data_IF_930069471331
#
_entry.id   IF_930069471331
#
_cell.length_a   1.000
_cell.length_b   1.000
_cell.length_c   1.000
_cell.angle_alpha   90.00
_cell.angle_beta   90.00
_cell.angle_gamma   90.00
#
_symmetry.space_group_name_H-M   'P 1'
#
loop_
_entity.id
_entity.type
_entity.pdbx_description
1 polymer ?
#
# COMPACT_ATOMS: atom_id res chain seq x y z
N UNK A 1 15.93 36.74 4.47
CA UNK A 1 16.22 35.46 4.37
C UNK A 1 17.31 35.18 5.43
N UNK A 2 16.65 34.94 6.31
CA UNK A 2 17.24 34.71 7.78
C UNK A 2 18.79 33.77 7.59
N UNK A 3 19.59 33.67 8.20
CA UNK A 3 20.67 33.25 8.38
C UNK A 3 20.72 31.73 8.78
N UNK A 4 19.50 31.17 9.52
CA UNK A 4 19.39 29.35 9.36
C UNK A 4 18.48 29.27 8.31
N UNK A 5 17.88 29.90 7.20
CA UNK A 5 17.30 29.46 5.67
C UNK A 5 18.42 28.90 4.68
N UNK A 6 19.70 29.87 4.94
CA UNK A 6 20.90 29.85 4.28
C UNK A 6 21.83 28.86 4.92
N UNK A 7 21.77 29.22 6.02
CA UNK A 7 22.35 27.04 6.73
C UNK A 7 21.79 25.87 6.49
N UNK A 8 20.52 25.93 6.30
CA UNK A 8 19.52 25.08 6.22
C UNK A 8 19.79 24.16 4.82
N UNK A 9 19.34 25.27 3.74
CA UNK A 9 19.76 24.78 2.43
C UNK A 9 21.37 24.65 2.13
N UNK A 10 22.36 25.13 2.95
CA UNK A 10 24.12 24.85 2.53
C UNK A 10 23.97 23.08 2.88
N UNK A 11 23.65 22.76 3.75
CA UNK A 11 23.48 21.49 4.75
C UNK A 11 22.65 20.60 3.99
N UNK A 12 21.61 20.89 3.24
CA UNK A 12 20.81 20.01 2.13
C UNK A 12 21.78 19.63 0.94
N UNK A 13 22.20 20.52 0.56
CA UNK A 13 23.42 19.98 -1.10
C UNK A 13 24.30 19.13 -0.56
N UNK A 14 24.66 19.11 0.70
CA UNK A 14 26.31 17.48 0.90
C UNK A 14 25.73 16.73 1.39
N UNK A 15 23.95 16.53 1.67
CA UNK A 15 23.47 15.38 2.03
C UNK A 15 23.72 13.93 0.67
N UNK A 16 24.70 13.31 0.87
CA UNK A 16 24.96 11.90 0.20
C UNK A 16 23.51 11.16 0.16
N UNK A 17 22.65 10.93 -1.07
CA UNK A 17 21.15 10.35 -0.79
C UNK A 17 21.38 8.63 -0.49
N UNK A 18 20.66 8.14 -0.03
CA UNK A 18 20.74 6.78 0.47
C UNK A 18 19.77 5.91 0.35
N UNK A 19 19.48 4.91 -1.07
CA UNK A 19 18.76 3.79 -1.43
C UNK A 19 18.95 2.83 -0.80
N UNK A 20 17.54 2.08 -0.16
CA UNK A 20 18.36 1.18 0.85
C UNK A 20 16.97 0.06 0.65
N UNK A 21 17.96 -1.11 -0.01
CA UNK A 21 16.60 -1.87 -0.49
C UNK A 21 16.61 -2.63 0.87
N UNK A 22 14.76 -2.98 1.22
CA UNK A 22 14.02 -3.50 1.71
C UNK A 22 14.57 -4.88 2.14
N UNK A 23 14.83 -5.43 3.36
CA UNK A 23 14.93 -7.30 3.86
C UNK A 23 13.88 -7.87 3.50
N UNK A 24 13.80 -9.30 3.34
CA UNK A 24 12.67 -10.28 3.32
C UNK A 24 11.77 -9.72 4.66
N UNK A 25 12.32 -9.10 5.84
CA UNK A 25 11.13 -9.38 6.78
C UNK A 25 10.53 -8.01 7.10
N UNK A 26 11.00 -7.02 5.83
CA UNK A 26 10.37 -5.76 5.78
C UNK A 26 9.14 -5.70 4.62
N UNK A 27 9.12 -7.23 4.14
CA UNK A 27 8.13 -7.48 2.88
C UNK A 27 7.34 -8.66 3.34
N UNK A 28 7.66 -9.28 4.13
CA UNK A 28 6.73 -10.36 4.38
C UNK A 28 6.84 -10.44 6.07
N UNK A 29 5.82 -9.80 6.69
CA UNK A 29 5.71 -10.50 8.44
C UNK A 29 5.10 -11.26 8.04
N UNK A 30 5.33 -12.19 9.32
CA UNK A 30 5.53 -13.83 9.83
C UNK A 30 4.71 -13.63 11.38
N UNK A 31 5.07 -12.86 11.99
CA UNK A 31 4.47 -12.15 13.26
C UNK A 31 3.88 -11.26 13.35
N UNK A 32 2.97 -11.05 14.25
CA UNK A 32 1.88 -9.87 14.41
C UNK A 32 3.07 -8.69 14.67
N UNK A 33 2.56 -7.57 14.05
CA UNK A 33 3.45 -6.60 14.54
C UNK A 33 3.50 -5.95 16.41
N UNK A 34 4.17 -5.93 17.13
CA UNK A 34 3.30 -5.39 18.39
C UNK A 34 3.00 -4.07 18.62
N UNK A 35 1.85 -4.63 19.23
CA UNK A 35 0.59 -3.50 19.37
C UNK A 35 0.42 -2.68 21.07
N UNK A 36 1.03 -1.27 20.45
CA UNK A 36 1.17 -0.56 22.13
C UNK A 36 0.40 -0.84 22.50
N UNK A 37 0.43 -0.23 24.39
CA UNK A 37 -0.81 -0.87 24.88
C UNK A 37 -1.29 0.68 25.37
N UNK A 38 -2.63 0.49 25.74
CA UNK A 38 -3.35 2.16 26.07
C UNK A 38 -2.27 3.20 26.76
N UNK A 39 -1.38 2.79 27.77
CA UNK A 39 -0.31 3.17 28.75
C UNK A 39 0.98 3.94 27.88
N UNK A 40 0.82 3.18 26.85
CA UNK A 40 2.17 3.48 25.64
C UNK A 40 1.65 4.06 24.89
N UNK A 41 0.88 4.19 24.15
CA UNK A 41 -0.19 5.23 23.44
C UNK A 41 -0.55 6.36 23.87
N UNK A 42 -0.53 6.89 25.21
CA UNK A 42 -0.45 7.44 25.95
C UNK A 42 0.91 8.48 26.09
N UNK A 43 1.68 7.57 25.84
CA UNK A 43 3.05 8.41 26.32
C UNK A 43 3.65 8.58 24.81
N UNK A 44 3.36 7.98 23.54
CA UNK A 44 3.57 8.22 22.28
C UNK A 44 2.99 9.60 21.67
N UNK A 45 1.55 9.69 22.30
CA UNK A 45 1.23 11.10 22.20
C UNK A 45 1.67 12.57 22.88
N UNK A 46 2.86 11.97 23.76
CA UNK A 46 3.67 13.14 24.22
C UNK A 46 4.44 13.53 22.99
N UNK A 47 5.08 14.89 23.07
CA UNK A 47 6.25 15.55 22.43
C UNK A 47 7.41 14.61 22.53
N UNK A 48 8.40 14.17 21.93
CA UNK A 48 9.45 13.26 22.05
C UNK A 48 10.71 13.52 23.15
N UNK A 49 10.77 14.93 23.75
CA UNK A 49 11.59 15.31 24.64
C UNK A 49 11.00 14.69 25.92
N UNK A 50 9.57 14.59 26.39
CA UNK A 50 8.64 14.34 27.21
C UNK A 50 8.30 13.17 27.70
N UNK A 51 8.97 12.15 26.62
CA UNK A 51 8.59 10.77 26.60
C UNK A 51 9.02 9.91 27.34
N UNK A 52 8.62 9.15 28.73
CA UNK A 52 8.99 8.30 29.50
C UNK A 52 9.52 7.12 29.21
N UNK A 53 10.64 6.62 28.81
CA UNK A 53 10.64 5.54 27.71
C UNK A 53 10.44 4.12 28.98
N UNK A 54 10.54 4.55 30.05
CA UNK A 54 10.78 3.52 31.17
C UNK A 54 9.13 2.69 31.24
N UNK A 55 8.19 3.23 30.51
CA UNK A 55 6.98 2.65 30.33
C UNK A 55 6.58 1.59 29.63
N UNK A 56 7.74 1.94 28.47
CA UNK A 56 7.58 0.86 26.82
C UNK A 56 7.80 -0.24 27.56
N UNK A 57 7.25 -1.41 26.98
CA UNK A 57 7.68 -2.74 27.20
C UNK A 57 9.15 -3.04 25.83
N UNK A 58 10.00 -4.40 26.42
CA UNK A 58 11.12 -4.43 25.51
C UNK A 58 10.73 -4.40 23.63
N UNK A 59 9.64 -5.15 24.06
CA UNK A 59 9.39 -5.45 22.39
C UNK A 59 8.88 -3.80 21.58
N UNK A 60 7.77 -3.06 22.39
CA UNK A 60 7.73 -1.60 21.95
C UNK A 60 8.91 -0.83 22.06
N UNK A 61 9.75 -0.83 22.93
CA UNK A 61 11.24 -0.10 22.41
C UNK A 61 11.86 -0.80 20.99
N UNK A 62 11.79 -1.43 20.88
CA UNK A 62 12.56 -2.06 19.57
C UNK A 62 11.67 -1.88 18.50
N UNK A 63 10.12 -1.91 18.47
CA UNK A 63 9.39 -1.37 17.47
C UNK A 63 9.12 -0.06 17.63
N UNK A 64 9.80 0.61 18.75
CA UNK A 64 9.76 1.96 18.24
C UNK A 64 10.94 2.61 17.52
N UNK A 65 12.44 1.82 17.84
CA UNK A 65 13.61 1.93 16.89
C UNK A 65 13.33 1.60 15.88
N UNK A 66 12.71 0.51 15.29
CA UNK A 66 12.20 0.40 14.43
C UNK A 66 11.97 1.30 13.24
N UNK A 67 10.72 2.01 13.84
CA UNK A 67 10.18 3.23 13.09
C UNK A 67 11.31 4.06 13.49
N UNK A 68 11.74 4.59 14.09
CA UNK A 68 12.73 5.46 13.90
C UNK A 68 13.75 5.74 12.87
N UNK A 69 14.26 3.75 12.43
CA UNK A 69 15.06 3.76 11.95
C UNK A 69 14.88 3.92 10.35
N UNK A 70 13.27 3.72 10.03
CA UNK A 70 12.86 3.85 8.86
C UNK A 70 12.44 5.93 8.37
N UNK A 71 11.91 5.96 9.62
CA UNK A 71 12.03 7.37 8.88
C UNK A 71 12.99 8.18 8.84
N UNK A 72 14.47 7.66 9.85
CA UNK A 72 15.62 8.10 9.04
C UNK A 72 15.75 7.45 7.61
N UNK A 73 15.74 6.52 7.36
CA UNK A 73 15.56 5.93 6.14
C UNK A 73 14.91 6.77 5.00
N UNK A 74 13.70 7.33 5.35
CA UNK A 74 12.73 7.71 4.02
C UNK A 74 13.01 9.51 4.18
N UNK A 75 13.71 9.93 5.15
CA UNK A 75 14.70 11.51 5.82
C UNK A 75 16.09 11.09 4.07
N UNK A 76 16.69 10.36 4.55
CA UNK A 76 17.67 10.64 3.68
C UNK A 76 17.25 9.72 1.40
N UNK A 77 15.94 9.54 1.71
CA UNK A 77 15.60 9.47 0.31
C UNK A 77 15.56 10.18 -0.71
N UNK A 78 16.37 9.75 -2.00
CA UNK A 78 16.14 11.23 -3.12
C UNK A 78 15.11 11.75 -3.51
N UNK A 79 13.83 11.13 -2.90
CA UNK A 79 12.39 11.70 -3.50
C UNK A 79 12.50 13.31 -2.39
N UNK A 80 12.00 14.16 -4.00
CA UNK A 80 11.85 15.71 -3.46
C UNK A 80 10.59 15.83 -2.46
N UNK A 81 10.54 16.67 -1.26
CA UNK A 81 9.24 16.23 -0.75
C UNK A 81 8.14 17.14 -1.24
N UNK A 82 8.31 17.29 -2.27
CA UNK A 82 6.86 17.03 -2.88
C UNK A 82 6.17 15.87 -3.85
N UNK A 83 7.36 14.88 -3.82
CA UNK A 83 7.03 13.69 -3.87
C UNK A 83 6.90 13.24 -3.36
N UNK A 84 7.40 12.89 -1.68
CA UNK A 84 6.98 12.47 -0.60
C UNK A 84 5.72 13.09 -0.14
N UNK A 85 5.10 13.83 -0.49
CA UNK A 85 3.78 14.46 -0.07
C UNK A 85 2.81 13.64 -1.17
N UNK A 86 3.17 13.53 -2.64
CA UNK A 86 2.14 13.09 -3.35
C UNK A 86 2.06 11.33 -3.03
N UNK A 87 3.36 10.99 -3.20
CA UNK A 87 3.38 9.47 -2.93
C UNK A 87 2.16 8.88 -1.26
N UNK A 88 2.67 10.24 -0.08
CA UNK A 88 1.56 9.73 0.66
C UNK A 88 0.00 10.21 0.25
N UNK A 89 -0.08 10.69 -0.49
CA UNK A 89 -1.67 10.57 -1.13
C UNK A 89 -1.82 9.73 -2.07
N UNK A 90 -1.22 9.41 -2.77
CA UNK A 90 -1.42 8.13 -3.71
C UNK A 90 -1.51 6.67 -2.79
N UNK A 91 -0.40 6.84 -2.04
CA UNK A 91 -0.86 5.20 -0.58
C UNK A 91 -2.16 5.27 -0.11
N UNK A 92 -2.48 6.73 0.56
CA UNK A 92 -4.01 6.81 1.10
C UNK A 92 -4.96 7.15 0.64
N UNK A 93 -4.92 6.60 -1.27
CA UNK A 93 -5.36 6.31 -2.27
C UNK A 93 -5.93 4.64 -2.51
N UNK A 94 -4.93 4.54 -2.55
CA UNK A 94 -4.25 2.62 -2.45
C UNK A 94 -4.99 2.21 -1.39
N UNK A 95 -4.58 2.38 -0.32
CA UNK A 95 -5.10 1.57 1.43
C UNK A 95 -6.75 2.08 1.41
N UNK A 96 -7.37 3.15 0.77
CA UNK A 96 -8.56 2.63 0.38
C UNK A 96 -9.62 2.19 -0.67
N UNK A 97 -8.74 2.21 -1.55
CA UNK A 97 -9.09 1.29 -2.98
C UNK A 97 -8.71 -0.21 -2.30
N UNK A 98 -7.40 -0.48 -1.50
CA UNK A 98 -7.66 -2.08 -1.28
C UNK A 98 -8.56 -2.38 0.06
N UNK A 99 -9.21 -1.09 1.41
CA UNK A 99 -9.85 -1.79 1.84
C UNK A 99 -11.62 -1.52 1.43
N UNK A 100 -11.95 -1.32 0.09
CA UNK A 100 -13.14 -1.50 -0.59
C UNK A 100 -12.79 -2.33 -1.49
N UNK A 101 -11.57 -2.63 -1.94
CA UNK A 101 -11.74 -4.46 -3.16
C UNK A 101 -12.21 -5.64 -1.95
N UNK A 102 -11.64 -5.35 -0.29
CA UNK A 102 -11.24 -6.07 0.37
C UNK A 102 -13.10 -6.57 0.86
N UNK A 103 -13.53 -5.25 1.10
CA UNK A 103 -14.85 -5.43 1.72
C UNK A 103 -15.55 -6.00 0.86
N UNK A 104 -15.50 -5.21 -0.23
CA UNK A 104 -16.46 -6.10 -1.53
C UNK A 104 -16.36 -7.38 -1.96
N UNK A 105 -14.99 -7.81 -1.72
CA UNK A 105 -14.96 -9.13 -2.28
C UNK A 105 -15.58 -10.28 -0.87
N UNK A 106 -15.28 -9.66 0.33
CA UNK A 106 -16.51 -9.68 1.65
C UNK A 106 -17.53 -10.31 1.36
N UNK A 107 -17.88 -8.79 0.92
CA UNK A 107 -19.49 -8.95 0.34
C UNK A 107 -19.89 -10.48 -0.76
N UNK A 108 -19.30 -10.28 -1.66
CA UNK A 108 -19.54 -11.62 -2.95
C UNK A 108 -19.29 -12.79 -2.28
N UNK A 109 -18.36 -13.07 -1.00
CA UNK A 109 -18.33 -14.77 -0.32
C UNK A 109 -19.67 -14.32 -0.17
N UNK A 110 -19.94 -13.73 1.13
CA UNK A 110 -21.26 -13.57 1.78
C UNK A 110 -22.34 -13.73 1.05
N UNK A 111 -22.43 -13.26 0.05
CA UNK A 111 -23.70 -12.80 -0.51
C UNK A 111 -23.99 -14.68 -1.56
N UNK A 112 -22.76 -15.18 -2.04
CA UNK A 112 -22.72 -16.76 -2.44
C UNK A 112 -22.81 -17.34 -1.73
N UNK A 113 -22.33 -17.21 -0.17
CA UNK A 113 -22.89 -18.39 1.17
C UNK A 113 -24.43 -18.05 1.28
N UNK A 114 -24.63 -17.07 1.16
CA UNK A 114 -26.18 -16.60 1.84
C UNK A 114 -26.76 -16.08 0.69
N UNK A 115 -27.80 -16.84 -0.35
CA UNK A 115 -28.22 -15.74 -1.49
C UNK A 115 -29.35 -14.90 -1.11
N UNK A 116 -29.73 -15.49 0.23
CA UNK A 116 -31.25 -14.53 0.54
C UNK A 116 -30.52 -13.09 0.52
N UNK A 117 -29.18 -12.81 1.25
CA UNK A 117 -28.79 -11.50 1.21
C UNK A 117 -28.59 -10.77 0.21
N UNK A 118 -28.46 -11.09 -1.11
CA UNK A 118 -28.10 -11.00 -2.59
C UNK A 118 -28.61 -9.04 -2.98
N UNK A 119 -29.87 -9.35 -2.57
CA UNK A 119 -30.55 -7.66 -2.77
C UNK A 119 -30.17 -6.79 -1.78
N UNK A 120 -29.65 -7.33 -0.91
CA UNK A 120 -28.96 -6.24 0.25
C UNK A 120 -27.52 -6.12 -0.42
N UNK A 121 -26.73 -6.73 -0.54
CA UNK A 121 -25.35 -6.72 -0.74
C UNK A 121 -24.82 -6.15 -2.03
N UNK A 122 -25.60 -6.55 -3.10
CA UNK A 122 -25.63 -6.09 -4.50
C UNK A 122 -25.24 -4.13 -4.71
N UNK A 123 -26.45 -3.96 -4.03
CA UNK A 123 -25.85 -2.19 -4.66
C UNK A 123 -24.41 -1.92 -3.55
N UNK A 124 -24.06 -2.29 -2.25
CA UNK A 124 -23.18 -2.48 -2.19
C UNK A 124 -21.86 -2.63 -2.30
N UNK A 125 -21.74 -3.76 -3.14
CA UNK A 125 -20.51 -4.54 -3.96
C UNK A 125 -21.01 -2.82 -5.01
N UNK A 126 -21.33 -2.99 -5.98
CA UNK A 126 -21.62 -2.18 -7.29
C UNK A 126 -20.46 -0.92 -6.70
N UNK A 127 -21.58 -0.25 -5.29
CA UNK A 127 -20.96 1.32 -4.75
C UNK A 127 -19.60 1.16 -4.48
N UNK A 128 -18.95 0.06 -3.96
CA UNK A 128 -17.89 -0.76 -3.61
C UNK A 128 -16.78 -0.36 -4.83
N UNK A 129 -17.18 -1.42 -6.18
CA UNK A 129 -16.48 -1.20 -7.60
C UNK A 129 -16.68 0.07 -8.17
N UNK A 130 -17.24 1.22 -7.85
CA UNK A 130 -18.02 2.66 -8.29
C UNK A 130 -16.63 3.21 -7.75
N UNK A 131 -16.58 3.41 -6.33
CA UNK A 131 -15.47 3.92 -5.44
C UNK A 131 -13.93 3.59 -6.00
N UNK A 132 -13.87 1.74 -6.41
CA UNK A 132 -12.14 1.71 -7.02
C UNK A 132 -11.69 2.29 -8.26
N UNK A 133 -13.30 2.59 -9.08
CA UNK A 133 -13.32 2.61 -10.54
C UNK A 133 -12.79 4.26 -10.21
N UNK A 134 -13.22 5.22 -9.43
CA UNK A 134 -13.04 6.41 -9.45
C UNK A 134 -11.51 6.57 -8.59
N UNK A 135 -10.74 5.58 -7.67
CA UNK A 135 -9.38 6.10 -7.34
C UNK A 135 -8.70 5.60 -8.31
N UNK A 136 -8.60 4.36 -9.00
CA UNK A 136 -8.24 3.95 -10.12
C UNK A 136 -8.10 5.13 -10.87
N UNK A 137 -8.98 6.29 -11.91
CA UNK A 137 -8.96 6.99 -12.19
C UNK A 137 -7.96 8.55 -11.47
N UNK A 138 -8.07 8.57 -10.34
CA UNK A 138 -7.19 9.56 -9.55
C UNK A 138 -5.67 9.30 -9.49
N UNK A 139 -5.41 8.05 -9.55
CA UNK A 139 -4.21 7.01 -9.65
C UNK A 139 -3.40 7.23 -11.24
N UNK A 140 -4.29 6.96 -12.08
CA UNK A 140 -3.93 7.20 -13.63
C UNK A 140 -4.10 8.92 -13.44
N UNK A 141 -4.72 9.70 -13.50
CA UNK A 141 -4.24 11.34 -13.28
C UNK A 141 -3.37 11.60 -12.68
N UNK A 142 -2.60 11.12 -11.64
CA UNK A 142 -1.50 11.44 -10.71
C UNK A 142 -0.22 10.57 -11.27
N UNK A 143 -0.78 9.83 -12.09
CA UNK A 143 0.57 9.17 -12.82
C UNK A 143 1.18 10.53 -14.26
N UNK A 144 0.16 11.47 -14.48
CA UNK A 144 0.50 12.25 -15.61
C UNK A 144 2.07 12.87 -15.88
N UNK A 145 2.37 13.13 -14.04
CA UNK A 145 3.27 14.13 -14.04
C UNK A 145 4.80 13.14 -14.18
N UNK A 146 4.72 11.81 -14.11
CA UNK A 146 5.28 10.92 -13.70
C UNK A 146 6.29 10.29 -15.34
N UNK A 147 6.06 10.73 -16.13
CA UNK A 147 6.75 10.72 -17.59
C UNK A 147 5.75 10.36 -18.78
N UNK A 148 6.15 9.89 -19.93
CA UNK A 148 5.58 9.19 -21.46
C UNK A 148 4.53 7.95 -20.92
N UNK A 149 5.11 7.10 -19.97
CA UNK A 149 4.00 5.96 -19.74
C UNK A 149 3.28 6.30 -18.83
N UNK A 150 3.24 7.13 -17.93
CA UNK A 150 2.27 7.71 -17.22
C UNK A 150 1.22 8.80 -17.87
N UNK A 151 1.39 9.16 -18.81
CA UNK A 151 0.73 10.00 -19.81
C UNK A 151 0.38 9.07 -20.30
N UNK A 152 0.71 8.00 -21.01
CA UNK A 152 -0.07 7.11 -22.12
C UNK A 152 -0.95 6.30 -20.92
N UNK A 153 -0.52 6.21 -19.75
CA UNK A 153 -2.24 5.40 -18.96
C UNK A 153 -2.98 5.95 -18.73
N UNK A 154 -2.76 7.42 -18.39
CA UNK A 154 -3.55 8.16 -17.84
C UNK A 154 -4.55 8.86 -18.77
N UNK A 155 -3.99 9.05 -20.36
CA UNK A 155 -4.51 9.23 -21.60
C UNK A 155 -5.64 8.31 -21.74
N UNK A 156 -5.28 6.76 -21.59
CA UNK A 156 -6.24 5.86 -21.36
C UNK A 156 -7.18 5.83 -20.67
N UNK A 157 -6.87 5.58 -19.63
CA UNK A 157 -8.00 5.77 -18.51
C UNK A 157 -8.84 6.81 -18.89
N UNK A 158 -8.39 8.65 -18.79
CA UNK A 158 -9.51 9.22 -19.29
C UNK A 158 -10.22 9.24 -20.88
N UNK A 159 -9.57 8.49 -21.89
CA UNK A 159 -10.25 8.36 -23.00
C UNK A 159 -11.37 7.31 -22.78
N UNK A 160 -10.93 5.98 -22.02
CA UNK A 160 -12.27 5.11 -21.83
C UNK A 160 -12.99 6.04 -20.92
N UNK A 161 -12.95 6.97 -19.92
CA UNK A 161 -13.91 7.39 -19.21
C UNK A 161 -15.02 8.35 -19.96
N UNK A 162 -13.88 9.35 -20.59
CA UNK A 162 -14.65 10.05 -22.07
C UNK A 162 -15.28 9.44 -22.94
N UNK A 163 -15.21 8.15 -23.65
CA UNK A 163 -15.99 7.66 -24.79
C UNK A 163 -17.49 6.67 -23.86
N UNK A 164 -17.35 7.37 -22.55
CA UNK A 164 -18.77 6.36 -21.96
C UNK A 164 -18.07 4.92 -21.73
N UNK A 165 -16.71 4.55 -21.70
CA UNK A 165 -16.22 3.32 -21.97
C UNK A 165 -15.88 3.02 -20.45
N UNK A 166 -16.11 3.58 -19.21
CA UNK A 166 -15.91 3.59 -18.15
C UNK A 166 -15.84 1.92 -17.61
N UNK A 167 -14.83 1.31 -17.52
CA UNK A 167 -14.35 -0.07 -17.99
C UNK A 167 -14.94 -0.41 -16.36
N UNK A 168 -15.35 0.06 -15.31
CA UNK A 168 -15.74 0.08 -14.03
C UNK A 168 -17.63 0.07 -14.52
N UNK A 169 -18.40 1.03 -15.34
CA UNK A 169 -19.91 0.50 -15.16
C UNK A 169 -19.81 -0.69 -15.99
N UNK A 170 -18.77 -0.73 -17.31
CA UNK A 170 -19.09 -2.55 -18.32
C UNK A 170 -18.59 -3.56 -16.81
N UNK A 171 -17.36 -3.48 -16.01
CA UNK A 171 -17.48 -4.78 -15.42
C UNK A 171 -18.44 -4.30 -14.34
N UNK A 172 -18.82 -3.40 -13.48
CA UNK A 172 -20.23 -3.81 -12.66
C UNK A 172 -21.18 -4.48 -12.93
N UNK A 173 -21.85 -3.81 -14.34
CA UNK A 173 -22.72 -4.27 -14.92
C UNK A 173 -22.32 -6.10 -15.09
N UNK A 174 -21.42 -6.48 -15.67
CA UNK A 174 -21.16 -8.14 -15.80
C UNK A 174 -20.94 -8.71 -14.36
N UNK A 175 -20.39 -7.83 -13.58
CA UNK A 175 -20.23 -8.16 -12.21
C UNK A 175 -21.18 -8.73 -11.28
N UNK A 176 -22.73 -7.63 -11.98
CA UNK A 176 -23.61 -7.80 -11.47
C UNK A 176 -24.20 -9.37 -12.01
N UNK A 177 -24.06 -9.32 -13.28
CA UNK A 177 -24.75 -10.44 -14.11
C UNK A 177 -24.12 -11.52 -13.03
N UNK A 178 -22.41 -11.80 -13.26
CA UNK A 178 -21.89 -12.63 -12.82
C UNK A 178 -22.37 -13.31 -11.28
N UNK A 179 -22.46 -12.09 -10.34
CA UNK A 179 -23.40 -12.31 -8.99
C UNK A 179 -24.41 -13.11 -9.01
N UNK A 180 -25.10 -12.69 -9.87
CA UNK A 180 -26.69 -13.17 -10.53
C UNK A 180 -26.65 -14.66 -11.30
N UNK A 181 -25.60 -14.96 -11.77
CA UNK A 181 -25.11 -16.44 -12.46
C UNK A 181 -24.82 -17.16 -11.54
N UNK A 182 -23.56 -16.48 -10.38
CA UNK A 182 -23.16 -17.58 -9.28
C UNK A 182 -23.95 -17.72 -8.38
N UNK A 183 -24.94 -16.67 -7.84
CA UNK A 183 -26.05 -17.39 -7.25
C UNK A 183 -27.09 -18.22 -7.58
N UNK A 184 -27.65 -18.06 -8.92
CA UNK A 184 -28.57 -19.18 -9.30
C UNK A 184 -27.79 -20.31 -9.39
N UNK A 185 -26.27 -20.61 -9.32
CA UNK A 185 -25.22 -22.07 -9.20
C UNK A 185 -25.30 -22.06 -8.16
N UNK A 186 -25.46 -21.48 -7.56
CA UNK A 186 -25.45 -21.74 -5.72
C UNK A 186 -26.62 -22.58 -5.40
N UNK A 187 -27.58 -22.02 -6.08
CA UNK A 187 -29.20 -22.20 -5.62
C UNK A 187 -29.64 -23.73 -6.15
N UNK A 188 -29.21 -23.92 -7.43
CA UNK A 188 -28.96 -24.84 -8.27
C UNK A 188 -28.09 -26.63 -8.31
N UNK A 189 -26.61 -26.00 -8.11
CA UNK A 189 -25.77 -27.25 -7.82
C UNK A 189 -25.11 -27.10 -6.80
N UNK A 190 -25.64 -26.22 -5.63
CA UNK A 190 -24.71 -26.09 -4.41
C UNK A 190 -23.73 -25.36 -3.95
N UNK A 191 -22.86 -24.73 -2.98
CA UNK A 191 -22.04 -23.66 -2.54
C UNK A 191 -20.88 -23.99 -3.39
N UNK A 192 -20.35 -25.49 -3.65
CA UNK A 192 -19.40 -26.11 -3.98
C UNK A 192 -19.05 -26.01 -5.45
N UNK A 193 -20.27 -25.74 -6.37
CA UNK A 193 -20.06 -25.51 -8.09
C UNK A 193 -20.08 -23.68 -8.09
N UNK A 194 -20.85 -22.81 -6.69
CA UNK A 194 -20.16 -21.91 -7.16
C UNK A 194 -19.11 -20.96 -6.51
N UNK A 195 -18.66 -21.88 -5.64
CA UNK A 195 -17.03 -21.53 -4.78
C UNK A 195 -15.98 -21.70 -6.27
N UNK A 196 -16.55 -22.89 -6.88
CA UNK A 196 -15.89 -23.26 -8.58
C UNK A 196 -15.84 -22.30 -9.44
N UNK A 197 -16.86 -21.41 -9.78
CA UNK A 197 -17.42 -20.65 -10.88
C UNK A 197 -16.45 -19.29 -10.25
N UNK A 198 -16.09 -19.32 -9.05
CA UNK A 198 -15.82 -17.97 -8.47
C UNK A 198 -13.69 -18.29 -8.81
N UNK A 199 -13.74 -19.27 -8.99
CA UNK A 199 -12.42 -19.70 -9.04
C UNK A 199 -11.38 -19.48 -10.46
N UNK A 200 -11.89 -18.33 -11.64
CA UNK A 200 -10.82 -17.80 -12.20
C UNK A 200 -9.52 -17.92 -11.84
N UNK A 201 -8.62 -18.70 -12.03
CA UNK A 201 -6.90 -18.61 -11.21
C UNK A 201 -6.24 -17.27 -11.48
N UNK A 202 -6.51 -16.26 -12.31
CA UNK A 202 -5.88 -15.13 -12.46
C UNK A 202 -6.22 -13.83 -11.43
N UNK A 203 -7.39 -14.02 -11.33
CA UNK A 203 -7.57 -13.25 -10.10
C UNK A 203 -8.17 -13.56 -8.42
N UNK A 204 -7.73 -14.68 -8.38
CA UNK A 204 -7.56 -15.28 -7.16
C UNK A 204 -6.25 -14.64 -6.53
N UNK A 205 -4.81 -14.37 -7.31
CA UNK A 205 -3.73 -14.25 -6.73
C UNK A 205 -3.63 -12.20 -6.80
N UNK A 206 -4.67 -11.71 -7.41
CA UNK A 206 -4.72 -10.56 -6.94
C UNK A 206 -5.37 -10.70 -5.66
N UNK A 207 -6.33 -10.63 -5.09
CA UNK A 207 -7.81 -11.16 -3.82
C UNK A 207 -6.82 -11.28 -2.95
N UNK A 208 -5.68 -12.35 -3.50
CA UNK A 208 -4.80 -12.71 -1.60
C UNK A 208 -3.39 -11.92 -1.53
N UNK A 209 -3.40 -10.81 -2.43
CA UNK A 209 -2.09 -10.00 -2.63
C UNK A 209 -3.26 -8.80 -1.62
N UNK A 210 -3.57 -8.43 -1.88
CA UNK A 210 -5.11 -8.02 -1.49
C UNK A 210 -5.26 -7.71 0.12
N UNK A 211 -5.17 -8.90 0.21
CA UNK A 211 -5.96 -10.02 1.58
C UNK A 211 -4.54 -9.91 2.37
N UNK A 212 -3.58 -10.26 1.81
CA UNK A 212 -2.58 -10.23 2.51
C UNK A 212 -1.99 -8.86 3.24
N UNK A 213 -2.31 -8.13 2.24
CA UNK A 213 -2.04 -6.88 2.26
C UNK A 213 -2.79 -6.38 3.66
N UNK A 214 -4.08 -6.84 3.99
CA UNK A 214 -4.73 -6.05 4.91
C UNK A 214 -4.91 -6.87 6.12
N UNK A 215 -3.97 -8.08 5.92
CA UNK A 215 -4.06 -9.17 7.02
C UNK A 215 -2.81 -8.14 7.41
N UNK A 216 -1.95 -7.85 6.99
CA UNK A 216 -0.67 -7.36 7.66
C UNK A 216 -0.95 -5.60 8.46
N UNK A 217 -2.15 -4.87 8.07
CA UNK A 217 -3.06 -3.90 8.66
C UNK A 217 -3.76 -4.13 9.84
N UNK A 218 -4.57 -5.15 10.12
CA UNK A 218 -5.48 -5.89 10.85
C UNK A 218 -4.66 -6.76 12.05
N UNK A 219 -4.03 -7.64 11.40
CA UNK A 219 -3.01 -8.70 12.00
C UNK A 219 -1.52 -8.49 12.63
N UNK A 220 -1.36 -7.66 11.56
CA UNK A 220 0.28 -7.38 11.61
C UNK A 220 1.04 -8.67 11.06
N UNK A 221 0.33 -9.36 10.16
CA UNK A 221 0.86 -11.10 9.72
C UNK A 221 0.49 -10.66 8.10
N UNK A 222 1.55 -10.58 7.28
CA UNK A 222 1.29 -10.39 6.07
C UNK A 222 2.20 -9.86 4.68
N UNK A 223 1.94 -9.32 3.87
CA UNK A 223 3.05 -9.02 2.75
C UNK A 223 2.81 -7.38 2.70
N UNK A 224 4.02 -6.46 3.15
CA UNK A 224 4.10 -5.44 3.19
C UNK A 224 4.77 -4.66 1.89
N UNK A 225 3.90 -4.34 0.76
CA UNK A 225 4.01 -3.53 -0.19
C UNK A 225 5.28 -2.42 -0.17
N UNK A 226 4.60 -1.94 0.54
CA UNK A 226 4.95 -0.22 0.81
C UNK A 226 6.65 -0.34 0.83
N UNK A 227 7.32 -1.42 1.52
CA UNK A 227 8.85 -1.18 0.90
C UNK A 227 9.46 -1.23 0.36
N UNK A 228 8.78 -2.17 -1.44
CA UNK A 228 8.78 -2.47 -2.55
C UNK A 228 8.59 -1.21 -2.94
N UNK A 229 7.70 -0.76 -2.71
CA UNK A 229 6.86 0.79 -3.74
C UNK A 229 8.02 2.12 -3.61
N UNK A 230 8.98 1.98 -1.89
CA UNK A 230 9.66 3.08 -1.69
C UNK A 230 11.15 2.86 -2.45
N UNK A 231 11.56 0.99 -2.63
CA UNK A 231 12.91 0.75 -3.30
C UNK A 231 12.76 1.01 -5.06
N UNK A 232 11.53 0.74 -5.55
CA UNK A 232 11.61 1.36 -6.80
C UNK A 232 11.33 3.19 -6.77
N UNK A 233 10.71 3.82 -5.99
CA UNK A 233 10.36 5.11 -5.68
C UNK A 233 11.90 5.56 -6.08
N UNK A 234 12.75 5.51 -4.66
CA UNK A 234 14.10 5.43 -4.83
C UNK A 234 14.53 5.29 -5.90
N UNK A 235 15.20 4.46 -6.41
CA UNK A 235 15.91 3.61 -7.99
C UNK A 235 15.37 5.24 -8.63
N UNK A 236 14.34 5.10 -8.73
CA UNK A 236 13.71 6.15 -10.18
C UNK A 236 14.51 7.60 -9.77
N UNK A 237 14.26 8.13 -8.63
CA UNK A 237 14.62 9.53 -8.33
C UNK A 237 16.20 9.61 -8.04
N UNK A 238 16.78 8.22 -7.53
CA UNK A 238 18.06 8.26 -7.45
C UNK A 238 18.98 8.15 -8.63
N UNK A 239 18.32 7.76 -10.03
CA UNK A 239 19.10 8.00 -10.89
C UNK A 239 18.63 9.81 -11.76
N UNK A 240 17.59 10.16 -11.33
CA UNK A 240 17.51 11.80 -11.66
C UNK A 240 18.31 12.06 -10.63
N UNK A 241 18.55 12.15 -9.62
CA UNK A 241 19.90 12.34 -8.57
C UNK A 241 21.16 12.59 -8.97
N UNK A 242 21.29 11.05 -9.33
CA UNK A 242 23.02 11.14 -10.25
C UNK A 242 23.22 11.92 -11.45
N UNK A 243 21.79 11.87 -12.12
CA UNK A 243 22.30 12.27 -13.20
C UNK A 243 22.08 14.32 -13.00
N UNK A 244 21.81 14.97 -12.16
CA UNK A 244 22.18 15.89 -11.16
C UNK A 244 23.10 16.34 -11.10
N UNK A 245 24.52 14.98 -10.85
CA UNK A 245 25.68 15.15 -10.26
C UNK A 245 25.65 14.55 -8.87
N UNK A 246 24.57 14.97 -8.23
CA UNK A 246 24.87 14.30 -6.44
C UNK A 246 25.13 12.78 -6.77
N UNK A 247 25.72 12.82 -5.31
CA UNK A 247 26.12 11.40 -4.76
C UNK A 247 25.05 10.26 -4.45
N UNK A 248 24.95 9.18 -4.73
CA UNK A 248 23.50 8.73 -4.44
C UNK A 248 24.54 7.46 -4.27
N UNK A 249 24.27 6.42 -2.31
CA UNK A 249 24.59 5.50 -2.13
C UNK A 249 23.45 4.45 -2.35
N UNK A 250 24.23 3.06 -2.56
CA UNK A 250 23.02 1.70 -2.50
C UNK A 250 23.35 1.50 -1.36
N UNK A 251 22.51 0.94 -0.51
CA UNK A 251 22.63 -0.21 0.96
C UNK A 251 21.83 -0.88 0.80
N UNK A 252 23.03 -2.07 1.10
CA UNK A 252 22.15 -3.13 1.19
C UNK A 252 22.40 -4.03 2.89
N UNK A 253 20.73 -3.76 3.83
CA UNK A 253 21.02 -3.66 4.94
C UNK A 253 20.94 -5.63 6.14
N UNK A 254 20.60 -6.32 4.33
CA UNK A 254 20.94 -8.28 5.36
C UNK A 254 22.73 -8.24 5.04
N UNK A 255 23.46 -8.04 3.70
CA UNK A 255 24.55 -7.81 3.53
C UNK A 255 25.81 -7.71 4.60
N UNK A 256 25.34 -7.23 5.77
CA UNK A 256 26.38 -6.52 6.90
C UNK A 256 26.33 -7.55 7.86
N UNK A 257 27.70 -8.29 7.82
CA UNK A 257 27.73 -9.54 8.69
C UNK A 257 27.41 -9.44 10.19
N UNK A 258 26.72 -8.55 10.66
CA UNK A 258 26.54 -8.41 11.70
C UNK A 258 24.88 -8.83 12.01
N UNK A 259 24.19 -8.48 10.66
CA UNK A 259 22.68 -8.61 10.63
C UNK A 259 22.30 -10.34 9.48
N UNK A 260 23.12 -10.89 9.22
CA UNK A 260 23.42 -12.44 8.92
C UNK A 260 23.38 -13.10 10.16
N UNK A 261 24.10 -12.65 10.93
CA UNK A 261 24.13 -13.45 12.77
C UNK A 261 23.18 -13.54 13.01
N UNK A 262 22.21 -12.55 13.74
CA UNK A 262 21.11 -12.38 14.07
C UNK A 262 20.01 -13.34 13.48
N UNK A 263 19.88 -12.95 11.60
CA UNK A 263 18.90 -13.66 11.40
C UNK A 263 18.88 -14.81 11.33
N UNK A 264 20.11 -15.69 12.02
CA UNK A 264 20.37 -17.31 12.08
C UNK A 264 20.18 -17.90 13.50
N UNK A 265 19.85 -16.89 14.51
CA UNK A 265 19.64 -17.47 15.84
C UNK A 265 18.04 -17.11 16.06
#
# INVERSE_FOLDING_TARGET
MTEKKRFENTYKDRQTYEIVIPGLTDIIHIKPRYQFNDEELEELKKPHSERDYSKFTKEGLEELERRREIAKRISKSPIPEWGKKLQRIINWIDDVEDVISTATTALEVVTVAVPSVAAVTAPLIAAGELASSVADLFNAAASLPLGPMGAKRAAGHLMDAALGRFKGLYKLTKNIERVREIAKLAEQSGFKAALKALHTKREWIGKFLEAAQVSDEFLGVGLCLGPVMGLLSDAFYGIVRKIEGKEVKIKVPWWSKEATSKALE
#
